data_IF_590245759792
#
_entry.id   IF_590245759792
#
_cell.length_a   1.000
_cell.length_b   1.000
_cell.length_c   1.000
_cell.angle_alpha   90.00
_cell.angle_beta   90.00
_cell.angle_gamma   90.00
#
_symmetry.space_group_name_H-M   'P 1'
#
loop_
_entity.id
_entity.type
_entity.pdbx_description
1 polymer ?
#
# COMPACT_ATOMS: atom_id res chain seq x y z
N UNK A 1 -10.81 -27.43 -12.38
CA UNK A 1 -11.97 -27.16 -11.86
C UNK A 1 -11.79 -26.20 -11.31
N UNK A 2 -11.52 -24.53 -12.15
CA UNK A 2 -10.93 -23.80 -11.28
C UNK A 2 -12.66 -23.32 -10.43
N UNK A 3 -12.32 -23.05 -8.97
CA UNK A 3 -13.57 -22.93 -8.25
C UNK A 3 -13.35 -21.21 -8.56
N UNK A 4 -14.72 -20.84 -9.16
CA UNK A 4 -14.89 -19.67 -9.71
C UNK A 4 -15.62 -18.53 -8.38
N UNK A 5 -14.96 -19.04 -6.99
CA UNK A 5 -15.48 -18.56 -5.72
C UNK A 5 -14.70 -17.01 -5.81
N UNK A 6 -16.12 -16.34 -6.24
CA UNK A 6 -16.24 -14.71 -5.73
C UNK A 6 -15.31 -14.87 -4.36
N UNK A 7 -13.95 -14.03 -4.40
CA UNK A 7 -13.29 -13.77 -2.70
C UNK A 7 -13.43 -12.14 -3.27
N UNK A 8 -14.09 -12.01 -1.85
CA UNK A 8 -14.65 -10.46 -1.01
C UNK A 8 -13.81 -10.39 -0.17
N UNK A 9 -12.41 -9.13 -0.57
CA UNK A 9 -11.45 -8.71 0.25
C UNK A 9 -11.77 -7.16 1.17
N UNK A 10 -11.84 -7.44 2.44
CA UNK A 10 -11.98 -5.78 2.72
C UNK A 10 -11.07 -5.00 2.67
N UNK A 11 -10.98 -4.00 2.41
CA UNK A 11 -9.42 -2.88 2.00
C UNK A 11 -9.77 -1.97 3.48
N UNK A 12 -9.52 -1.76 4.25
CA UNK A 12 -9.16 -0.34 5.32
C UNK A 12 -8.72 0.68 4.72
N UNK A 13 -9.89 2.20 5.57
CA UNK A 13 -8.98 3.32 4.61
C UNK A 13 -7.95 3.57 4.30
N UNK A 14 -7.12 2.98 5.23
CA UNK A 14 -5.58 3.00 4.74
C UNK A 14 -5.10 2.39 3.91
N UNK A 15 -5.51 1.85 2.61
CA UNK A 15 -4.98 1.27 1.80
C UNK A 15 -4.33 -0.54 1.51
N UNK A 16 -4.97 -1.02 2.57
CA UNK A 16 -4.31 -2.41 3.47
C UNK A 16 -5.15 -3.30 3.10
N UNK A 17 -5.00 -4.52 3.09
CA UNK A 17 -6.06 -5.52 2.71
C UNK A 17 -5.28 -6.70 3.16
N UNK A 18 -5.97 -7.54 4.12
CA UNK A 18 -5.62 -9.15 4.38
C UNK A 18 -6.10 -9.95 3.54
N UNK A 19 -5.21 -10.95 3.04
CA UNK A 19 -5.66 -11.36 2.04
C UNK A 19 -4.91 -13.50 2.25
N UNK A 20 -5.65 -13.87 1.68
CA UNK A 20 -5.52 -15.29 2.49
C UNK A 20 -4.53 -15.73 0.95
N UNK A 21 -3.43 -16.21 1.55
CA UNK A 21 -2.31 -17.27 1.01
C UNK A 21 -2.49 -18.88 1.33
N UNK A 22 -1.72 -19.59 0.43
CA UNK A 22 -1.80 -20.71 0.80
C UNK A 22 -1.31 -20.96 2.21
N UNK A 23 -0.53 -20.50 2.60
CA UNK A 23 0.40 -20.76 4.18
C UNK A 23 0.08 -19.75 5.53
N UNK A 24 -1.02 -19.11 5.20
CA UNK A 24 -1.84 -17.91 6.09
C UNK A 24 -2.48 -17.11 5.69
N UNK A 25 -2.84 -15.50 6.20
CA UNK A 25 -3.18 -14.72 5.87
C UNK A 25 -2.06 -13.45 6.31
N UNK A 26 -1.98 -13.00 4.95
CA UNK A 26 -1.16 -11.33 5.16
C UNK A 26 -1.48 -10.32 4.74
N UNK A 27 -1.02 -9.62 5.39
CA UNK A 27 -2.08 -8.05 5.25
C UNK A 27 -0.42 -6.85 4.13
N UNK A 28 -1.53 -6.89 3.01
CA UNK A 28 -0.62 -5.53 2.01
C UNK A 28 -1.69 -4.97 2.00
N UNK A 29 -0.06 -3.49 1.59
CA UNK A 29 -0.74 -2.28 0.84
C UNK A 29 -1.50 -2.57 -0.43
N UNK A 30 -2.63 -2.24 -0.99
CA UNK A 30 -3.36 -2.13 -2.19
C UNK A 30 -3.33 -0.64 -2.61
N UNK A 31 -2.99 0.17 -4.04
CA UNK A 31 -2.60 1.46 -3.76
C UNK A 31 -4.18 2.19 -4.09
N UNK A 32 -5.25 1.89 -3.71
CA UNK A 32 -6.44 2.17 -3.32
C UNK A 32 -6.86 3.34 -1.82
N UNK A 33 -6.96 4.25 -1.65
CA UNK A 33 -7.32 4.73 -0.34
C UNK A 33 -5.46 5.47 0.52
N UNK A 34 -4.53 4.76 0.08
CA UNK A 34 -3.60 4.65 0.87
C UNK A 34 -2.45 5.65 1.78
N UNK A 35 -3.51 7.18 0.85
CA UNK A 35 -2.94 8.24 1.37
C UNK A 35 -3.73 8.93 2.20
N UNK A 36 -5.16 8.89 2.42
CA UNK A 36 -5.57 9.87 2.93
C UNK A 36 -6.07 9.15 4.44
N UNK A 37 -5.87 8.68 4.80
CA UNK A 37 -6.41 8.43 6.15
C UNK A 37 -5.30 9.10 7.31
N UNK A 38 -5.94 9.69 7.89
CA UNK A 38 -5.11 10.23 9.05
C UNK A 38 -4.34 9.47 10.06
N UNK A 39 -5.01 8.12 10.53
CA UNK A 39 -4.63 7.20 11.41
C UNK A 39 -4.06 5.90 10.83
N UNK A 40 -4.30 5.79 9.55
CA UNK A 40 -3.80 4.31 8.98
C UNK A 40 -3.59 4.37 7.68
N UNK A 41 -3.17 5.60 6.83
CA UNK A 41 -2.18 5.73 5.56
C UNK A 41 -0.84 5.74 5.62
N UNK A 42 -0.05 6.09 4.90
CA UNK A 42 1.35 6.25 4.37
C UNK A 42 1.74 6.94 5.22
N UNK A 43 0.93 8.44 5.24
CA UNK A 43 1.80 9.75 6.28
C UNK A 43 1.61 9.09 7.93
N UNK A 44 0.33 8.36 8.04
CA UNK A 44 0.55 8.33 9.63
C UNK A 44 1.16 6.96 10.27
N UNK A 45 1.60 5.99 9.02
CA UNK A 45 2.63 5.12 9.32
C UNK A 45 3.70 5.33 9.44
N UNK A 46 4.67 6.25 8.70
CA UNK A 46 5.93 7.30 8.66
C UNK A 46 5.74 8.14 9.56
N UNK A 47 4.64 9.16 10.01
CA UNK A 47 4.55 9.85 11.07
C UNK A 47 4.85 9.01 12.00
N UNK A 48 4.17 8.35 12.68
CA UNK A 48 4.32 7.05 13.77
C UNK A 48 5.65 6.49 13.85
N UNK A 49 6.29 5.96 12.51
CA UNK A 49 7.21 5.47 12.94
C UNK A 49 7.48 4.19 13.03
N UNK A 50 6.08 3.23 12.41
CA UNK A 50 5.21 1.64 12.48
C UNK A 50 6.23 1.48 11.24
N UNK A 51 6.55 0.07 11.14
CA UNK A 51 6.54 -1.09 10.44
C UNK A 51 6.48 -0.65 8.80
N UNK A 52 6.50 -0.68 8.01
CA UNK A 52 5.72 -0.11 6.42
C UNK A 52 5.18 -1.64 6.03
N UNK A 53 3.80 -1.44 6.40
CA UNK A 53 3.20 -2.58 5.59
C UNK A 53 3.31 -2.88 4.24
N UNK A 54 3.94 -3.95 3.65
CA UNK A 54 4.09 -4.50 1.99
C UNK A 54 3.30 -4.05 1.34
N UNK A 55 4.15 -3.77 0.31
CA UNK A 55 3.00 -3.74 -0.97
C UNK A 55 2.54 -5.06 -1.63
N UNK A 56 1.45 -4.83 -2.03
CA UNK A 56 0.73 -6.54 -2.69
C UNK A 56 1.69 -6.37 -3.80
N UNK A 57 2.70 -5.81 -4.41
CA UNK A 57 3.01 -6.02 -5.63
C UNK A 57 3.80 -5.28 -6.20
N UNK A 58 5.10 -5.19 -6.54
CA UNK A 58 5.87 -4.13 -7.53
C UNK A 58 5.17 -3.27 -8.31
N UNK A 59 4.15 -3.91 -8.95
CA UNK A 59 2.90 -2.86 -10.16
C UNK A 59 2.89 -1.36 -9.41
N UNK A 60 1.73 -2.45 -7.88
CA UNK A 60 1.01 -1.60 -6.87
C UNK A 60 1.83 -0.29 -6.76
N UNK A 61 3.11 -0.88 -5.74
CA UNK A 61 3.89 0.19 -5.54
C UNK A 61 4.54 1.63 -6.44
N UNK A 62 4.57 0.58 -7.61
CA UNK A 62 4.98 1.70 -9.17
C UNK A 62 4.33 2.76 -9.10
N UNK A 63 3.11 2.06 -9.17
CA UNK A 63 1.50 2.73 -9.19
C UNK A 63 1.31 3.81 -8.22
N UNK A 64 1.95 3.30 -7.05
CA UNK A 64 1.75 4.57 -5.74
C UNK A 64 2.72 5.58 -5.93
N UNK A 65 3.98 5.10 -6.75
CA UNK A 65 4.59 6.40 -6.78
C UNK A 65 4.66 6.98 -7.69
N UNK A 66 3.82 7.05 -9.13
CA UNK A 66 3.72 7.52 -10.15
C UNK A 66 2.42 8.79 -9.66
N UNK A 67 1.24 7.74 -8.53
CA UNK A 67 0.53 8.69 -8.49
C UNK A 67 0.89 10.12 -6.95
N UNK A 68 1.88 9.45 -6.47
CA UNK A 68 2.24 11.13 -5.63
C UNK A 68 3.29 11.70 -6.48
N UNK A 69 4.03 11.06 -7.31
CA UNK A 69 4.45 12.31 -8.04
C UNK A 69 3.84 13.47 -9.26
N UNK A 70 2.33 12.65 -9.73
CA UNK A 70 1.60 13.52 -10.40
C UNK A 70 0.72 14.32 -9.56
N UNK A 71 0.63 14.38 -7.97
CA UNK A 71 0.27 15.22 -7.07
C UNK A 71 0.53 16.58 -6.90
N UNK A 72 -0.26 17.41 -7.12
CA UNK A 72 -0.49 19.08 -6.82
C UNK A 72 -0.53 19.34 -5.75
N UNK A 73 -0.83 18.49 -5.02
CA UNK A 73 -1.66 19.50 -3.29
C UNK A 73 -0.72 19.18 -2.23
N UNK A 74 0.65 18.37 -2.90
CA UNK A 74 2.10 18.12 -1.71
C UNK A 74 2.70 18.92 -2.25
N UNK A 75 3.30 19.59 -0.79
CA UNK A 75 4.65 20.22 -1.05
C UNK A 75 5.89 19.57 -1.11
N UNK A 76 6.82 19.87 -1.87
CA UNK A 76 8.21 19.02 -2.11
C UNK A 76 8.78 18.22 -0.73
N UNK A 77 8.60 18.63 0.38
CA UNK A 77 9.57 18.01 1.18
C UNK A 77 8.53 16.81 1.80
N UNK A 78 7.20 16.82 1.73
CA UNK A 78 5.89 15.74 2.10
C UNK A 78 5.99 15.03 0.88
N UNK A 79 6.68 15.29 -0.46
CA UNK A 79 6.53 14.53 -1.99
C UNK A 79 7.68 13.61 -1.48
N UNK A 80 8.73 14.22 -1.31
CA UNK A 80 10.20 13.58 -0.78
C UNK A 80 10.27 12.37 -0.13
N UNK A 81 10.11 12.65 1.11
CA UNK A 81 9.53 11.67 2.25
C UNK A 81 8.73 10.52 1.88
N UNK A 82 7.57 10.63 0.99
CA UNK A 82 6.42 9.39 1.02
C UNK A 82 7.47 8.84 -0.52
N UNK A 83 7.86 9.62 -1.23
CA UNK A 83 8.37 8.63 -2.41
C UNK A 83 9.69 7.90 -1.30
N UNK A 84 10.41 8.35 -0.67
CA UNK A 84 11.46 6.94 -0.17
C UNK A 84 10.88 5.87 0.63
N UNK A 85 10.22 6.91 1.15
CA UNK A 85 9.08 5.62 2.18
C UNK A 85 8.75 4.74 1.15
N UNK A 86 8.04 5.00 0.30
CA UNK A 86 7.55 3.74 -0.80
C UNK A 86 8.89 2.88 -1.26
N UNK A 87 9.84 3.73 -1.81
CA UNK A 87 10.96 3.16 -2.58
C UNK A 87 11.69 1.76 -1.09
N UNK A 88 11.27 2.25 -0.06
CA UNK A 88 12.33 1.37 1.10
C UNK A 88 11.17 0.01 1.42
N UNK A 89 10.05 0.34 0.97
CA UNK A 89 9.02 -0.86 1.54
C UNK A 89 9.41 -1.47 0.37
N UNK A 90 9.00 -2.81 1.61
CA UNK A 90 9.12 -4.50 0.34
C UNK A 90 7.85 -4.49 -0.13
N UNK A 91 7.56 -5.30 -1.05
CA UNK A 91 6.53 -5.78 -1.77
C UNK A 91 6.27 -7.27 -2.03
N UNK A 92 5.20 -7.94 -2.28
CA UNK A 92 5.47 -9.43 -2.59
C UNK A 92 5.71 -9.69 -4.23
N UNK A 93 6.64 -10.90 -4.25
CA UNK A 93 6.72 -11.23 -5.16
C UNK A 93 5.50 -11.61 -6.32
N UNK A 94 4.97 -11.15 -7.42
CA UNK A 94 4.00 -12.41 -7.95
C UNK A 94 4.27 -13.79 -8.64
N UNK A 95 3.90 -14.76 -8.17
CA UNK A 95 3.70 -16.14 -8.16
C UNK A 95 3.71 -16.42 -9.52
#
# INVERSE_FOLDING_TARGET
MTDDAIQVTIVKPGGTATVKFAEGYETMRVAIGYLHDPNDGLIAEMQAGRDATPWASRAVRDDATWSIELRGDLDDATRGHLLDWIASTAYFEDA
#
